data_IF_052928960655
#
_entry.id   IF_052928960655
#
_cell.length_a   1.000
_cell.length_b   1.000
_cell.length_c   1.000
_cell.angle_alpha   90.00
_cell.angle_beta   90.00
_cell.angle_gamma   90.00
#
_symmetry.space_group_name_H-M   'P 1'
#
loop_
_entity.id
_entity.type
_entity.pdbx_description
1 polymer ?
#
# COMPACT_ATOMS: atom_id res chain seq x y z
N UNK A 1 -7.06 -4.35 -21.57
CA UNK A 1 -6.02 -3.98 -20.20
C UNK A 1 -6.24 -5.58 -19.25
N UNK A 2 -5.08 -6.20 -19.10
CA UNK A 2 -4.86 -7.63 -18.94
C UNK A 2 -4.81 -8.02 -17.33
N UNK A 3 -5.21 -8.52 -16.27
CA UNK A 3 -5.19 -8.61 -14.87
C UNK A 3 -5.22 -10.12 -14.62
N UNK A 4 -3.83 -10.63 -15.39
CA UNK A 4 -3.14 -11.67 -15.27
C UNK A 4 -2.96 -12.41 -13.72
N UNK A 5 -3.49 -13.30 -12.98
CA UNK A 5 -3.45 -13.27 -11.34
C UNK A 5 -3.72 -12.86 -10.42
N UNK A 6 -4.06 -11.09 -10.33
CA UNK A 6 -4.34 -10.65 -9.42
C UNK A 6 -5.81 -10.17 -8.97
N UNK A 7 -5.37 -10.09 -7.75
CA UNK A 7 -6.80 -9.56 -7.01
C UNK A 7 -7.08 -7.97 -6.88
N UNK A 8 -8.38 -7.30 -7.00
CA UNK A 8 -8.48 -5.81 -6.19
C UNK A 8 -8.84 -5.75 -5.02
N UNK A 9 -8.49 -5.84 -4.40
CA UNK A 9 -8.95 -5.42 -2.99
C UNK A 9 -9.22 -3.86 -1.97
N UNK A 10 -10.38 -3.63 -2.16
CA UNK A 10 -11.29 -2.73 -1.54
C UNK A 10 -10.67 -2.03 -0.11
N UNK A 11 -10.36 -0.92 -0.02
CA UNK A 11 -9.85 -0.52 1.89
C UNK A 11 -10.08 0.59 2.00
N UNK A 12 -10.76 0.54 3.16
CA UNK A 12 -11.26 1.72 3.87
C UNK A 12 -10.57 1.86 4.98
N UNK A 13 -9.87 3.36 4.65
CA UNK A 13 -8.91 4.12 6.28
C UNK A 13 -9.45 4.87 6.70
N UNK A 14 -9.77 4.48 7.81
CA UNK A 14 -10.38 5.71 8.96
C UNK A 14 -9.25 6.22 9.75
N UNK A 15 -8.95 7.34 10.12
CA UNK A 15 -8.64 8.67 10.90
C UNK A 15 -9.32 8.58 11.95
N UNK A 16 -8.94 9.12 13.03
CA UNK A 16 -9.38 9.28 14.21
C UNK A 16 -10.79 10.08 14.14
N UNK A 17 -10.64 11.32 13.62
CA UNK A 17 -11.70 12.17 13.36
C UNK A 17 -12.74 12.60 12.24
N UNK A 18 -12.96 11.49 11.70
CA UNK A 18 -14.17 10.59 10.72
C UNK A 18 -13.55 11.03 9.22
N UNK A 19 -12.24 11.07 9.01
CA UNK A 19 -12.34 11.02 7.44
C UNK A 19 -11.80 9.61 7.21
N UNK A 20 -12.22 9.56 6.06
CA UNK A 20 -12.47 8.16 5.37
C UNK A 20 -11.47 8.63 3.99
N UNK A 21 -9.97 7.50 3.77
CA UNK A 21 -9.49 7.56 2.35
C UNK A 21 -9.91 6.04 2.13
N UNK A 22 -10.44 6.15 0.71
CA UNK A 22 -11.06 4.84 -0.14
C UNK A 22 -10.05 4.45 -1.09
N UNK A 23 -9.13 3.12 -0.80
CA UNK A 23 -8.23 2.73 -1.66
C UNK A 23 -8.32 1.67 -2.33
N UNK A 24 -8.08 1.55 -3.21
CA UNK A 24 -7.92 0.91 -4.18
C UNK A 24 -6.76 0.08 -4.47
N UNK A 25 -6.62 -1.31 -3.58
CA UNK A 25 -5.44 -1.98 -3.90
C UNK A 25 -5.59 -3.18 -4.95
N UNK A 26 -4.25 -3.15 -6.00
CA UNK A 26 -3.85 -4.09 -6.64
C UNK A 26 -2.86 -5.34 -6.08
N UNK A 27 -3.15 -6.21 -5.58
CA UNK A 27 -2.13 -7.11 -5.36
C UNK A 27 -1.79 -8.37 -6.56
N UNK A 28 -0.67 -8.79 -6.89
CA UNK A 28 -0.82 -10.06 -6.84
C UNK A 28 0.18 -11.18 -6.51
N UNK A 29 -0.42 -12.60 -7.02
CA UNK A 29 0.78 -13.61 -6.17
C UNK A 29 1.78 -13.97 -7.06
N UNK A 30 3.01 -13.59 -6.31
CA UNK A 30 4.67 -13.86 -6.76
C UNK A 30 5.10 -14.91 -5.91
N UNK A 31 5.89 -16.61 -6.64
CA UNK A 31 6.35 -17.34 -5.56
C UNK A 31 5.64 -17.42 -4.46
N UNK A 32 4.19 -17.95 -4.66
CA UNK A 32 3.18 -17.79 -3.46
C UNK A 32 2.82 -17.01 -2.19
N UNK A 33 3.51 -15.91 -2.81
CA UNK A 33 3.31 -14.51 -1.61
C UNK A 33 2.49 -13.33 -2.24
N UNK A 34 1.74 -13.06 -1.60
CA UNK A 34 0.55 -11.70 -2.25
C UNK A 34 1.94 -10.52 -1.84
N UNK A 35 1.59 -9.17 -3.07
CA UNK A 35 2.26 -8.46 -3.31
C UNK A 35 1.19 -7.32 -3.81
N UNK A 36 1.40 -6.12 -3.08
CA UNK A 36 0.47 -4.70 -3.38
C UNK A 36 1.84 -4.59 -4.28
N UNK A 37 1.07 -4.13 -5.84
CA UNK A 37 1.87 -3.43 -6.65
C UNK A 37 1.23 -2.30 -7.22
N UNK A 38 0.42 -1.81 -6.63
CA UNK A 38 -0.24 -0.67 -6.65
C UNK A 38 -1.69 -0.11 -6.06
N UNK A 39 -1.53 0.73 -5.84
CA UNK A 39 -2.52 1.48 -4.76
C UNK A 39 -3.24 3.18 -5.49
N UNK A 40 -4.50 3.02 -5.33
CA UNK A 40 -5.21 4.14 -5.90
C UNK A 40 -5.73 4.65 -5.02
N UNK A 41 -5.76 6.12 -4.33
CA UNK A 41 -6.42 6.60 -3.80
C UNK A 41 -7.93 7.15 -4.19
N UNK A 42 -9.05 6.74 -4.23
CA UNK A 42 -10.03 6.81 -4.96
C UNK A 42 -11.09 7.74 -4.34
N UNK A 43 -10.70 8.55 -3.21
CA UNK A 43 -11.38 9.85 -2.70
C UNK A 43 -10.47 11.41 -3.26
N UNK A 44 -9.38 10.83 -3.63
CA UNK A 44 -8.82 11.97 -4.39
C UNK A 44 -8.05 11.94 -5.83
N UNK A 45 -8.70 10.76 -6.26
CA UNK A 45 -8.28 10.17 -8.04
C UNK A 45 -6.82 10.35 -7.64
N UNK A 46 -6.08 9.97 -6.81
CA UNK A 46 -4.51 10.25 -7.20
C UNK A 46 -4.24 8.60 -7.15
N UNK A 47 -3.29 8.11 -8.32
CA UNK A 47 -2.39 6.94 -7.82
C UNK A 47 -1.21 7.57 -7.52
N UNK A 48 -0.50 7.16 -6.42
CA UNK A 48 1.05 7.40 -6.22
C UNK A 48 1.68 6.58 -6.87
N UNK A 49 2.60 6.77 -7.65
CA UNK A 49 3.70 6.46 -8.59
C UNK A 49 4.52 5.72 -7.82
N UNK A 50 4.23 3.88 -7.88
CA UNK A 50 4.83 3.08 -6.95
C UNK A 50 6.14 2.46 -7.99
N UNK A 51 6.77 3.12 -9.00
CA UNK A 51 7.88 2.86 -9.81
C UNK A 51 9.04 4.07 -9.54
N UNK A 52 9.04 4.91 -8.68
CA UNK A 52 9.50 5.68 -8.68
C UNK A 52 10.95 4.96 -7.10
N UNK A 53 12.19 4.35 -7.86
CA UNK A 53 12.80 3.48 -6.97
C UNK A 53 13.50 4.51 -6.08
N UNK A 54 13.80 5.86 -5.56
CA UNK A 54 13.86 6.52 -4.62
C UNK A 54 12.80 6.79 -3.94
N UNK A 55 11.30 6.42 -4.22
CA UNK A 55 10.26 6.70 -3.18
C UNK A 55 10.18 5.35 -2.56
N UNK A 56 10.58 4.03 -3.60
CA UNK A 56 10.75 3.19 -2.88
C UNK A 56 11.62 3.12 -1.74
N UNK A 57 12.88 3.65 -2.34
CA UNK A 57 13.83 3.19 -1.13
C UNK A 57 13.71 4.61 -0.17
N UNK A 58 13.28 4.97 0.31
CA UNK A 58 12.50 6.19 1.04
C UNK A 58 11.56 5.71 2.15
N UNK A 59 10.96 4.50 1.29
CA UNK A 59 9.50 3.92 1.70
C UNK A 59 9.57 2.68 2.99
N UNK A 60 10.85 1.92 2.27
CA UNK A 60 11.72 0.90 2.97
C UNK A 60 12.50 1.88 4.12
N UNK A 61 12.89 2.37 4.26
CA UNK A 61 13.61 3.25 5.47
C UNK A 61 13.29 4.03 6.42
N UNK A 62 11.89 4.59 6.69
CA UNK A 62 10.97 4.64 6.80
C UNK A 62 10.35 3.58 7.98
N UNK A 63 9.93 2.41 7.00
CA UNK A 63 9.32 0.92 7.41
C UNK A 63 10.29 0.41 8.27
N UNK A 64 12.22 0.68 7.66
CA UNK A 64 12.51 -0.19 8.85
C UNK A 64 12.37 1.21 10.08
N UNK A 65 12.63 1.77 9.90
CA UNK A 65 12.75 3.02 11.29
C UNK A 65 11.71 2.86 12.35
N UNK A 66 10.72 2.55 11.72
CA UNK A 66 9.42 2.18 12.45
C UNK A 66 9.02 0.48 13.15
N UNK A 67 9.35 -0.18 11.90
CA UNK A 67 9.43 -1.43 12.59
C UNK A 67 9.99 -1.68 14.33
N UNK A 68 11.05 -0.89 14.24
CA UNK A 68 11.48 -1.00 15.89
C UNK A 68 10.60 -0.84 16.76
N UNK A 69 10.01 0.50 16.44
CA UNK A 69 8.87 1.00 17.25
C UNK A 69 7.51 0.44 17.59
N UNK A 70 7.14 -0.69 16.54
CA UNK A 70 6.31 -2.06 16.94
C UNK A 70 7.02 -3.29 18.27
N UNK A 71 7.84 -3.41 17.74
CA UNK A 71 8.77 -4.77 18.35
C UNK A 71 9.11 -4.38 19.68
N UNK A 72 8.83 -2.99 20.04
CA UNK A 72 9.41 -2.57 21.34
C UNK A 72 8.11 -2.38 22.03
N UNK A 73 6.77 -2.48 21.72
CA UNK A 73 5.83 -2.24 22.24
C UNK A 73 4.91 -3.41 22.50
N UNK A 74 5.26 -4.49 22.21
CA UNK A 74 4.78 -5.85 22.13
C UNK A 74 5.55 -6.16 23.84
#
# INVERSE_FOLDING_TARGET
>A
MLFWGGEKVDVWLGDSDTRLIHLMVYTRRENGQWKIYRVRDLTHQFEHPIYDAGAIARARAWSAKIAQEYENKQ
#
